data_IF_279244299604
#
_entry.id   IF_279244299604
#
_cell.length_a   1.000
_cell.length_b   1.000
_cell.length_c   1.000
_cell.angle_alpha   90.00
_cell.angle_beta   90.00
_cell.angle_gamma   90.00
#
_symmetry.space_group_name_H-M   'P 1'
#
loop_
_entity.id
_entity.type
_entity.pdbx_description
1 polymer ?
#
# COMPACT_ATOMS: atom_id res chain seq x y z
N UNK A 1 -10.13 10.21 8.82
CA UNK A 1 -10.10 8.57 8.33
C UNK A 1 -9.05 8.31 8.16
N UNK A 2 -8.16 7.04 8.83
CA UNK A 2 -6.82 6.65 8.66
C UNK A 2 -6.84 5.54 7.54
N UNK A 3 -5.80 5.12 6.96
CA UNK A 3 -5.04 3.81 6.04
C UNK A 3 -6.18 2.35 6.76
N UNK A 4 -6.13 2.55 8.29
CA UNK A 4 -6.44 1.30 8.50
C UNK A 4 -8.54 0.65 8.49
N UNK A 5 -8.91 2.41 8.33
CA UNK A 5 -10.02 2.81 8.38
C UNK A 5 -10.60 2.35 7.32
N UNK A 6 -9.80 2.63 5.95
CA UNK A 6 -10.14 2.15 4.75
C UNK A 6 -9.86 0.65 4.41
N UNK A 7 -9.17 -0.18 4.99
CA UNK A 7 -8.58 -1.43 5.08
C UNK A 7 -9.76 -2.17 5.86
N UNK A 8 -10.72 -1.49 6.61
CA UNK A 8 -12.07 -1.73 7.51
C UNK A 8 -12.92 -1.58 6.32
N UNK A 9 -13.20 -0.61 5.91
CA UNK A 9 -14.34 -0.29 4.91
C UNK A 9 -14.28 -1.98 3.92
N UNK A 10 -12.88 -2.49 3.03
CA UNK A 10 -12.52 -3.25 1.97
C UNK A 10 -12.79 -4.89 2.79
N UNK A 11 -13.19 -4.28 3.97
CA UNK A 11 -13.50 -6.48 4.84
C UNK A 11 -14.04 -6.89 3.43
N UNK A 12 -13.52 -8.22 3.08
CA UNK A 12 -14.18 -9.11 2.65
C UNK A 12 -14.17 -9.20 0.93
N UNK A 13 -13.42 -8.00 0.31
CA UNK A 13 -13.55 -7.79 -0.97
C UNK A 13 -12.30 -8.15 -0.82
N UNK A 14 -11.99 -8.57 -2.75
CA UNK A 14 -11.27 -9.72 -3.07
C UNK A 14 -9.57 -8.54 -3.45
N UNK A 15 -9.59 -7.23 -3.80
CA UNK A 15 -8.76 -6.25 -3.00
C UNK A 15 -8.32 -5.94 -2.00
N UNK A 16 -8.72 -6.45 -0.51
CA UNK A 16 -8.58 -6.26 0.90
C UNK A 16 -7.07 -6.34 1.26
N UNK A 17 -6.16 -6.79 0.62
CA UNK A 17 -5.00 -7.50 0.99
C UNK A 17 -4.58 -6.53 0.27
N UNK A 18 -4.09 -6.78 -0.95
CA UNK A 18 -3.33 -5.96 -1.64
C UNK A 18 -3.25 -4.59 -1.53
N UNK A 19 -4.89 -3.72 -1.06
CA UNK A 19 -4.41 -2.13 -0.36
C UNK A 19 -4.05 -2.25 0.92
N UNK A 20 -4.18 -3.02 1.90
CA UNK A 20 -3.47 -3.54 3.20
C UNK A 20 -2.20 -3.15 3.16
N UNK A 21 -1.74 -4.04 2.33
CA UNK A 21 0.27 -3.81 1.88
C UNK A 21 0.47 -2.47 1.32
N UNK A 22 -0.30 -2.06 0.49
CA UNK A 22 0.31 -0.57 -0.24
C UNK A 22 0.12 0.43 0.82
N UNK A 23 -0.98 0.77 1.70
CA UNK A 23 -1.09 1.39 3.03
C UNK A 23 -0.21 1.01 4.33
N UNK A 24 0.32 0.01 4.10
CA UNK A 24 2.04 -0.50 5.06
C UNK A 24 2.92 0.19 4.79
N UNK A 25 3.35 0.03 3.81
CA UNK A 25 4.44 0.44 2.96
C UNK A 25 4.69 2.12 2.91
N UNK A 26 3.34 2.84 2.72
CA UNK A 26 3.00 4.57 2.79
C UNK A 26 3.40 4.56 4.55
N UNK A 27 2.97 4.07 5.66
CA UNK A 27 3.06 4.09 7.23
C UNK A 27 4.57 3.81 7.14
N UNK A 28 5.17 3.09 6.85
CA UNK A 28 6.84 2.75 6.89
C UNK A 28 7.48 3.67 6.54
N UNK A 29 7.50 4.58 5.27
CA UNK A 29 7.77 5.70 4.39
C UNK A 29 7.65 6.92 5.52
N UNK A 30 6.15 6.84 5.73
CA UNK A 30 5.90 8.26 6.45
C UNK A 30 5.89 8.33 8.25
N UNK A 31 6.18 7.20 8.69
CA UNK A 31 6.32 7.11 10.05
C UNK A 31 7.41 6.10 10.58
N UNK A 32 8.02 5.26 9.52
CA UNK A 32 8.98 4.72 10.21
C UNK A 32 10.14 4.75 10.12
N UNK A 33 10.86 6.32 9.49
CA UNK A 33 11.83 6.87 9.49
C UNK A 33 12.71 5.95 8.08
N UNK A 34 12.33 5.35 7.38
CA UNK A 34 12.76 4.52 6.64
C UNK A 34 13.23 4.73 5.24
N UNK A 35 14.04 5.30 4.89
CA UNK A 35 14.93 5.63 3.89
C UNK A 35 14.42 4.73 2.23
N UNK A 36 14.12 5.46 1.82
CA UNK A 36 13.60 4.71 0.28
C UNK A 36 14.23 5.34 -0.53
N UNK A 37 15.53 4.12 -1.14
CA UNK A 37 15.99 4.21 -2.35
C UNK A 37 15.39 4.20 -3.82
N UNK A 38 15.97 4.36 -4.72
CA UNK A 38 15.30 3.86 -6.35
C UNK A 38 14.64 2.74 -6.15
N UNK A 39 15.79 1.95 -5.80
CA UNK A 39 15.53 0.02 -5.76
C UNK A 39 13.98 0.01 -5.09
N UNK A 40 13.87 0.30 -4.16
CA UNK A 40 12.65 0.86 -3.76
C UNK A 40 11.54 0.85 -4.05
N UNK A 41 11.68 2.32 -4.46
CA UNK A 41 10.78 3.42 -4.70
C UNK A 41 10.53 2.46 -6.17
N UNK A 42 11.25 1.77 -7.15
CA UNK A 42 10.26 0.95 -8.16
C UNK A 42 9.68 -0.02 -8.13
N UNK A 43 10.04 -1.02 -6.77
CA UNK A 43 9.22 -1.94 -6.83
C UNK A 43 8.06 -1.27 -6.32
N UNK A 44 7.95 -0.65 -5.25
CA UNK A 44 6.71 -0.21 -5.04
C UNK A 44 5.86 0.58 -5.64
N UNK A 45 6.17 1.30 -6.88
CA UNK A 45 5.76 1.63 -7.96
C UNK A 45 4.89 0.60 -8.88
N UNK A 46 6.16 -0.59 -9.12
CA UNK A 46 5.40 -1.76 -9.69
C UNK A 46 4.14 -2.69 -8.99
N UNK A 47 4.34 -2.51 -7.82
CA UNK A 47 3.02 -2.91 -6.87
C UNK A 47 1.84 -2.48 -6.90
N UNK A 48 2.23 -0.58 -6.66
CA UNK A 48 0.71 -0.17 -7.33
C UNK A 48 0.64 -0.35 -8.04
N UNK A 49 0.95 -0.24 -9.50
CA UNK A 49 0.56 -0.37 -10.83
C UNK A 49 -0.05 -1.38 -11.04
N UNK A 50 0.01 -2.54 -10.41
CA UNK A 50 -0.13 -3.69 -10.29
C UNK A 50 -1.77 -3.76 -9.94
N UNK A 51 -1.96 -3.27 -8.42
CA UNK A 51 -3.00 -3.36 -7.91
C UNK A 51 -4.18 -2.32 -8.76
N UNK A 52 -3.77 -0.94 -9.42
CA UNK A 52 -4.40 -0.41 -9.82
C UNK A 52 -5.22 -0.94 -11.61
N UNK A 53 -4.15 -1.97 -11.81
CA UNK A 53 -4.92 -2.93 -12.95
C UNK A 53 -6.07 -4.11 -12.59
N UNK A 54 -5.68 -4.46 -11.41
CA UNK A 54 -7.21 -5.36 -10.89
C UNK A 54 -8.42 -4.56 -10.22
N UNK A 55 -8.40 -3.12 -10.32
CA UNK A 55 -9.19 -2.40 -9.84
C UNK A 55 -10.55 -2.32 -11.06
#
# INVERSE_FOLDING_TARGET
KTNYEYVKELSGKPHQNDFASLTLNYEYVWYGKFDIDQKIFDSLQKDFKQYHQKL
#
